data_IF_494114729357
#
_entry.id   IF_494114729357
#
_cell.length_a   1.000
_cell.length_b   1.000
_cell.length_c   1.000
_cell.angle_alpha   90.00
_cell.angle_beta   90.00
_cell.angle_gamma   90.00
#
_symmetry.space_group_name_H-M   'P 1'
#
loop_
_entity.id
_entity.type
_entity.pdbx_description
1 polymer ?
#
# COMPACT_ATOMS: atom_id res chain seq x y z
N UNK A 1 -36.91 -77.27 -2.18
CA UNK A 1 -35.40 -78.87 -1.73
C UNK A 1 -34.49 -78.45 -0.67
N UNK A 2 -35.20 -78.32 0.42
CA UNK A 2 -35.06 -79.00 1.44
C UNK A 2 -33.18 -79.57 1.38
N UNK A 3 -32.36 -78.94 2.85
CA UNK A 3 -33.07 -79.72 3.75
C UNK A 3 -32.12 -79.10 4.98
N UNK A 4 -32.95 -79.35 6.26
CA UNK A 4 -32.93 -79.12 7.90
C UNK A 4 -31.60 -80.23 8.03
N UNK A 5 -30.98 -79.82 9.18
CA UNK A 5 -30.39 -80.70 9.96
C UNK A 5 -30.29 -80.27 11.43
N UNK A 6 -31.11 -80.19 11.99
CA UNK A 6 -30.86 -80.05 13.77
C UNK A 6 -29.63 -81.03 14.23
N UNK A 7 -29.29 -80.50 15.30
CA UNK A 7 -28.73 -81.55 16.08
C UNK A 7 -27.81 -80.96 17.57
N UNK A 8 -28.72 -81.76 18.33
CA UNK A 8 -28.84 -81.43 20.44
C UNK A 8 -27.66 -81.31 20.99
N UNK A 9 -27.38 -80.56 21.86
CA UNK A 9 -27.39 -81.02 23.14
C UNK A 9 -25.73 -81.55 23.82
N UNK A 10 -24.96 -80.08 24.46
CA UNK A 10 -25.15 -80.91 25.65
C UNK A 10 -24.29 -79.99 26.81
N UNK A 11 -25.19 -79.41 27.85
CA UNK A 11 -24.76 -78.67 29.39
C UNK A 11 -23.39 -79.48 29.94
N UNK A 12 -22.54 -78.14 30.13
CA UNK A 12 -21.26 -78.34 30.65
C UNK A 12 -21.18 -76.90 31.91
N UNK A 13 -21.49 -77.27 32.70
CA UNK A 13 -21.31 -76.35 33.84
C UNK A 13 -20.00 -76.23 34.49
N UNK A 14 -18.76 -75.36 34.18
CA UNK A 14 -17.62 -75.49 35.04
C UNK A 14 -18.01 -73.27 35.50
N UNK A 15 -17.84 -73.44 37.01
CA UNK A 15 -17.30 -72.26 37.31
C UNK A 15 -16.33 -71.77 36.98
N UNK A 16 -16.13 -70.61 36.92
CA UNK A 16 -14.50 -69.84 36.50
C UNK A 16 -14.35 -69.09 37.24
N UNK A 17 -13.69 -68.60 37.93
CA UNK A 17 -13.49 -67.07 39.07
C UNK A 17 -13.70 -66.18 37.72
N UNK A 18 -14.34 -64.87 37.93
CA UNK A 18 -14.63 -63.39 38.03
C UNK A 18 -12.50 -62.51 38.08
N UNK A 19 -11.68 -62.84 37.89
CA UNK A 19 -10.85 -62.09 37.73
C UNK A 19 -10.52 -60.52 37.14
N UNK A 20 -11.34 -59.94 38.17
CA UNK A 20 -11.53 -58.52 37.33
C UNK A 20 -9.92 -57.69 37.21
N UNK A 21 -9.86 -58.04 36.37
CA UNK A 21 -8.23 -57.01 35.97
C UNK A 21 -8.93 -55.59 36.02
N UNK A 22 -8.19 -54.36 36.51
CA UNK A 22 -8.82 -53.04 36.37
C UNK A 22 -7.59 -52.29 35.43
N UNK A 23 -7.90 -52.52 34.38
CA UNK A 23 -7.11 -51.30 33.47
C UNK A 23 -7.03 -50.24 33.88
N UNK A 24 -5.86 -49.62 34.95
CA UNK A 24 -5.78 -48.09 35.14
C UNK A 24 -4.88 -47.50 33.54
N UNK A 25 -6.01 -47.13 32.56
CA UNK A 25 -5.40 -46.11 31.57
C UNK A 25 -4.72 -44.95 32.10
N UNK A 26 -3.42 -44.67 32.22
CA UNK A 26 -2.65 -43.83 32.49
C UNK A 26 -2.62 -43.18 31.12
N UNK A 27 -3.96 -42.04 30.74
CA UNK A 27 -3.78 -41.13 29.60
C UNK A 27 -2.72 -39.68 30.03
N UNK A 28 -1.81 -40.17 28.85
CA UNK A 28 -0.69 -39.44 28.74
C UNK A 28 -1.22 -38.16 27.97
N UNK A 29 -1.66 -37.38 28.84
CA UNK A 29 -2.43 -35.62 28.49
C UNK A 29 -0.46 -35.44 27.85
N UNK A 30 -0.96 -35.35 26.35
CA UNK A 30 -0.18 -34.47 25.35
C UNK A 30 -0.14 -33.23 26.13
N UNK A 31 1.04 -32.29 27.17
CA UNK A 31 1.48 -31.21 26.96
C UNK A 31 1.01 -30.07 25.68
N UNK A 32 0.09 -30.10 25.32
CA UNK A 32 0.68 -28.88 24.11
C UNK A 32 1.34 -27.63 24.44
N UNK A 33 2.29 -27.67 23.79
CA UNK A 33 2.83 -26.77 23.87
C UNK A 33 2.63 -25.35 23.42
N UNK A 34 1.97 -24.60 23.97
CA UNK A 34 1.43 -23.21 23.80
C UNK A 34 2.23 -22.38 23.56
N UNK A 35 3.20 -22.43 22.55
CA UNK A 35 4.30 -21.71 22.57
C UNK A 35 4.42 -20.75 21.06
N UNK A 36 3.90 -21.29 20.02
CA UNK A 36 3.96 -20.33 18.47
C UNK A 36 2.70 -20.42 17.93
N UNK A 37 1.59 -20.58 18.04
CA UNK A 37 0.40 -20.29 17.09
C UNK A 37 -0.56 -18.92 17.82
N UNK A 38 -0.58 -18.91 18.89
CA UNK A 38 -1.58 -17.86 19.65
C UNK A 38 -0.63 -16.35 19.75
N UNK A 39 0.64 -16.10 19.43
CA UNK A 39 1.47 -15.09 19.28
C UNK A 39 1.62 -14.36 18.34
N UNK A 40 1.19 -14.87 16.95
CA UNK A 40 1.82 -14.67 15.76
C UNK A 40 -0.14 -14.25 15.52
N UNK A 41 -0.79 -14.89 15.57
CA UNK A 41 -1.99 -14.85 15.45
C UNK A 41 -2.97 -13.66 16.50
N UNK A 42 -2.23 -12.84 17.45
CA UNK A 42 -2.48 -11.81 18.05
C UNK A 42 -1.32 -10.96 17.64
N UNK A 43 -0.49 -11.03 16.94
CA UNK A 43 -0.06 -9.72 16.50
C UNK A 43 -0.46 -9.85 15.31
N UNK A 44 -1.00 -10.58 14.28
CA UNK A 44 -1.78 -10.19 13.25
C UNK A 44 -2.91 -9.58 13.52
N UNK A 45 -3.81 -9.60 14.43
CA UNK A 45 -5.38 -9.17 14.81
C UNK A 45 -4.55 -7.44 15.08
N UNK A 46 -3.57 -7.34 16.08
CA UNK A 46 -3.30 -5.99 16.40
C UNK A 46 -2.57 -5.22 15.40
N UNK A 47 -2.02 -6.17 14.32
CA UNK A 47 -1.16 -5.22 12.95
C UNK A 47 -2.77 -4.70 12.39
N UNK A 48 -3.93 -5.75 11.96
CA UNK A 48 -5.21 -4.90 11.02
C UNK A 48 -5.89 -4.32 11.73
N UNK A 49 -6.19 -3.86 13.22
CA UNK A 49 -6.73 -2.92 13.90
C UNK A 49 -5.48 -1.57 13.85
N UNK A 50 -4.25 -1.64 13.60
CA UNK A 50 -3.30 -0.47 13.56
C UNK A 50 -3.59 0.07 11.99
N UNK A 51 -3.75 -1.12 11.23
CA UNK A 51 -3.55 -0.66 9.91
C UNK A 51 -5.28 -0.09 9.67
N UNK A 52 -5.91 -0.55 10.14
CA UNK A 52 -7.54 -0.31 9.83
C UNK A 52 -7.89 1.52 10.32
N UNK A 53 -7.29 1.76 11.67
CA UNK A 53 -7.36 2.87 11.88
C UNK A 53 -6.66 3.90 11.22
N UNK A 54 -5.43 3.60 10.79
CA UNK A 54 -4.37 4.74 9.25
C UNK A 54 -5.67 5.36 8.10
N UNK A 55 -6.21 3.67 7.87
CA UNK A 55 -7.36 4.09 6.92
C UNK A 55 -8.26 5.51 6.70
N UNK A 56 -8.56 5.67 7.88
CA UNK A 56 -9.37 6.30 8.80
C UNK A 56 -9.16 8.24 8.54
N UNK A 57 -7.70 8.25 7.99
CA UNK A 57 -7.19 8.99 7.86
C UNK A 57 -6.37 9.96 6.96
N UNK A 58 -6.51 9.17 6.05
CA UNK A 58 -6.18 9.40 4.65
C UNK A 58 -6.99 9.24 3.31
N UNK A 59 -6.68 10.46 2.15
CA UNK A 59 -7.20 10.47 0.75
C UNK A 59 -9.00 9.51 0.27
N UNK A 60 -9.19 10.62 -0.55
CA UNK A 60 -10.30 10.16 -1.11
C UNK A 60 -10.76 8.75 -2.05
N UNK A 61 -9.35 8.18 -2.21
CA UNK A 61 -9.46 6.58 -2.92
C UNK A 61 -9.23 5.37 -1.88
N UNK A 62 -10.15 4.39 -1.72
CA UNK A 62 -10.34 3.53 -1.09
C UNK A 62 -9.73 2.58 -1.47
N UNK A 63 -8.53 1.78 -0.52
CA UNK A 63 -7.31 1.12 -0.34
C UNK A 63 -7.70 -0.22 0.14
N UNK A 64 -7.80 -1.09 -0.59
CA UNK A 64 -7.61 -2.79 0.08
C UNK A 64 -6.19 -2.76 0.66
N UNK A 65 -6.21 -2.66 2.23
CA UNK A 65 -5.14 -3.01 3.01
C UNK A 65 -4.80 -4.54 3.04
N UNK A 66 -3.60 -5.14 2.75
CA UNK A 66 -3.36 -6.54 3.25
C UNK A 66 -1.61 -6.05 4.08
N UNK A 67 -1.89 -7.33 4.84
CA UNK A 67 -0.56 -7.44 6.10
C UNK A 67 -0.04 -9.07 6.21
N UNK A 68 0.99 -8.52 5.52
CA UNK A 68 2.06 -9.89 5.52
C UNK A 68 3.10 -9.58 6.66
N UNK A 69 2.65 -10.66 7.74
CA UNK A 69 4.02 -10.77 8.68
C UNK A 69 4.94 -12.12 8.69
N UNK A 70 6.18 -11.41 8.37
CA UNK A 70 7.18 -12.51 8.40
C UNK A 70 8.06 -12.63 9.17
N UNK A 71 8.67 -13.44 9.51
CA UNK A 71 9.46 -14.40 10.35
C UNK A 71 10.55 -14.06 11.55
N UNK A 72 10.78 -14.05 12.67
CA UNK A 72 11.46 -13.72 13.57
C UNK A 72 13.10 -14.22 12.94
N UNK A 73 14.42 -13.82 13.19
CA UNK A 73 15.37 -14.64 12.94
C UNK A 73 15.80 -15.42 13.66
N UNK A 74 15.78 -16.67 12.96
CA UNK A 74 15.99 -18.17 13.51
C UNK A 74 17.30 -18.26 14.79
N UNK A 75 17.79 -17.10 14.55
CA UNK A 75 19.00 -16.95 15.12
C UNK A 75 18.97 -16.67 16.50
N UNK A 76 18.11 -15.98 16.69
CA UNK A 76 17.25 -15.72 18.19
C UNK A 76 16.80 -16.27 18.90
N UNK A 77 17.46 -16.54 20.36
CA UNK A 77 17.63 -17.38 20.93
C UNK A 77 16.54 -16.91 22.28
N UNK A 78 15.24 -16.60 21.84
CA UNK A 78 14.19 -15.84 22.83
C UNK A 78 13.95 -16.79 24.21
N UNK A 79 14.01 -16.48 25.22
CA UNK A 79 13.52 -17.07 26.65
C UNK A 79 12.01 -17.20 26.32
N UNK A 80 11.69 -18.44 26.85
CA UNK A 80 10.11 -18.13 27.22
C UNK A 80 9.36 -16.59 27.62
N UNK A 81 8.21 -16.38 27.28
CA UNK A 81 7.48 -15.56 27.63
C UNK A 81 6.16 -15.52 27.63
N UNK A 82 5.75 -15.10 28.82
CA UNK A 82 3.81 -15.65 28.88
C UNK A 82 2.92 -14.18 28.45
N UNK A 83 3.88 -13.31 28.40
CA UNK A 83 2.71 -12.00 27.77
C UNK A 83 3.74 -11.20 27.07
N UNK A 84 3.31 -11.10 25.68
CA UNK A 84 4.44 -10.61 24.56
C UNK A 84 3.66 -9.47 23.99
N UNK A 85 4.12 -8.14 23.99
CA UNK A 85 3.68 -7.34 23.34
C UNK A 85 3.90 -6.42 22.20
N UNK A 86 2.80 -6.60 20.84
CA UNK A 86 3.53 -5.58 19.66
C UNK A 86 3.56 -4.12 20.17
N UNK A 87 4.37 -3.75 19.36
CA UNK A 87 4.20 -2.15 19.48
C UNK A 87 4.69 -1.29 18.25
N UNK A 88 4.74 -0.16 17.90
CA UNK A 88 5.23 0.76 16.80
C UNK A 88 6.22 1.29 16.98
N UNK A 89 7.40 1.25 16.89
CA UNK A 89 8.91 1.88 16.59
C UNK A 89 8.31 2.99 16.65
N UNK A 90 9.04 4.47 16.98
CA UNK A 90 8.71 5.74 16.78
C UNK A 90 9.38 6.29 15.22
N UNK A 91 8.39 6.81 14.82
CA UNK A 91 8.78 7.12 12.89
C UNK A 91 8.49 6.36 12.22
N UNK A 92 8.07 4.58 12.30
CA UNK A 92 7.45 3.71 11.73
C UNK A 92 6.44 3.78 11.10
N UNK A 93 6.27 3.83 9.67
CA UNK A 93 5.06 3.62 9.00
C UNK A 93 4.25 2.61 8.86
N UNK A 94 3.44 2.39 8.90
CA UNK A 94 2.71 1.02 8.58
C UNK A 94 2.33 1.04 6.56
N UNK A 95 3.23 1.14 5.86
CA UNK A 95 3.28 1.05 4.50
C UNK A 95 4.50 0.53 3.97
N UNK A 96 4.46 -0.21 2.94
CA UNK A 96 5.56 -1.32 2.32
C UNK A 96 6.09 -1.96 3.61
N UNK A 97 7.78 -2.33 3.24
CA UNK A 97 8.50 -3.02 3.79
C UNK A 97 8.42 -2.17 5.24
N UNK A 98 8.13 -3.10 6.34
CA UNK A 98 7.90 -2.31 7.73
C UNK A 98 8.67 -3.49 8.84
N UNK A 99 8.54 -2.87 10.19
CA UNK A 99 8.55 -3.67 11.07
C UNK A 99 8.28 -3.23 12.15
N UNK A 100 7.46 -3.78 13.32
CA UNK A 100 7.06 -3.82 14.59
C UNK A 100 7.84 -4.33 15.72
N UNK A 101 8.05 -3.80 16.73
CA UNK A 101 8.66 -4.16 17.98
C UNK A 101 7.90 -5.36 18.82
N UNK A 102 8.47 -6.52 19.26
CA UNK A 102 7.82 -7.12 20.16
C UNK A 102 8.63 -7.17 21.60
N UNK A 103 7.60 -6.99 22.65
CA UNK A 103 8.69 -6.92 23.94
C UNK A 103 8.01 -8.08 24.46
N UNK A 104 8.59 -8.30 25.53
CA UNK A 104 8.58 -9.53 26.04
C UNK A 104 8.18 -8.44 27.91
N UNK A 105 7.14 -8.73 28.37
CA UNK A 105 6.54 -8.22 29.13
C UNK A 105 6.38 -9.19 30.52
N UNK A 106 5.96 -10.30 30.36
CA UNK A 106 5.82 -11.17 31.45
C UNK A 106 6.71 -12.48 31.26
N UNK A 107 8.20 -12.92 31.53
CA UNK A 107 9.03 -14.02 31.48
C UNK A 107 10.46 -13.82 32.28
N UNK A 108 11.08 -14.97 32.47
CA UNK A 108 12.73 -14.74 33.38
C UNK A 108 13.09 -13.74 32.56
N UNK A 109 13.47 -13.73 31.27
CA UNK A 109 14.11 -12.48 31.00
C UNK A 109 13.67 -11.37 29.96
N UNK A 110 13.38 -10.35 29.96
CA UNK A 110 12.91 -9.44 29.21
C UNK A 110 13.69 -8.92 28.15
N UNK A 111 13.48 -9.78 27.06
CA UNK A 111 13.60 -9.10 25.43
C UNK A 111 13.12 -8.11 24.65
N UNK A 112 13.84 -7.31 23.95
CA UNK A 112 12.61 -6.83 22.61
C UNK A 112 13.34 -6.89 21.22
N UNK A 113 12.10 -7.46 20.07
CA UNK A 113 13.32 -7.56 19.49
C UNK A 113 12.21 -7.30 18.39
N UNK A 114 12.52 -7.09 16.75
CA UNK A 114 11.78 -6.52 15.93
C UNK A 114 11.23 -7.87 14.68
N UNK A 115 10.24 -7.59 14.33
CA UNK A 115 9.40 -8.56 13.52
C UNK A 115 9.26 -8.05 12.14
N UNK A 116 9.80 -8.01 10.90
CA UNK A 116 9.59 -7.54 9.71
C UNK A 116 7.83 -7.59 9.14
N UNK A 117 7.60 -6.80 8.71
CA UNK A 117 6.06 -6.96 8.19
C UNK A 117 5.77 -6.51 6.50
N UNK A 118 5.13 -6.21 5.97
CA UNK A 118 4.91 -5.99 4.36
C UNK A 118 3.71 -5.61 4.44
N UNK A 119 3.16 -4.25 4.46
CA UNK A 119 1.77 -3.33 4.15
C UNK A 119 1.58 -3.46 2.77
N UNK A 120 0.88 -4.48 2.26
CA UNK A 120 0.14 -3.99 1.19
C UNK A 120 -0.92 -2.86 1.27
N UNK A 121 -0.89 -1.96 0.07
CA UNK A 121 -2.35 -1.27 -0.01
C UNK A 121 -2.90 -1.32 -1.40
N UNK A 122 -3.75 -2.41 -1.79
CA UNK A 122 -4.25 -2.24 -3.12
C UNK A 122 -5.28 -0.96 -3.55
N UNK A 123 -4.86 -0.30 -5.08
CA UNK A 123 -6.21 0.46 -5.65
C UNK A 123 -6.28 0.79 -6.87
N UNK A 124 -6.97 1.19 -7.45
CA UNK A 124 -6.90 2.13 -8.96
C UNK A 124 -5.73 2.79 -9.04
N UNK A 125 -4.82 2.28 -9.87
CA UNK A 125 -3.91 3.28 -10.38
C UNK A 125 -4.04 3.10 -12.10
N UNK A 126 -3.17 4.12 -12.72
CA UNK A 126 -2.69 3.69 -14.28
C UNK A 126 -1.38 3.23 -14.24
N UNK A 127 -1.53 2.25 -14.99
CA UNK A 127 -0.17 1.51 -15.88
C UNK A 127 0.17 1.86 -16.89
N UNK A 128 1.12 1.69 -17.44
CA UNK A 128 1.66 1.77 -18.94
C UNK A 128 0.95 0.90 -19.74
N UNK A 129 0.69 1.30 -20.82
CA UNK A 129 0.23 -0.01 -22.06
C UNK A 129 1.49 -0.04 -23.16
N UNK A 130 2.26 1.06 -23.07
CA UNK A 130 3.06 0.46 -24.34
C UNK A 130 4.88 1.41 -23.52
N UNK A 131 5.17 1.19 -24.89
CA UNK A 131 6.80 1.89 -24.51
C UNK A 131 6.87 3.59 -24.72
N UNK A 132 6.94 4.44 -24.17
CA UNK A 132 6.68 5.64 -23.93
C UNK A 132 8.48 6.50 -24.14
N UNK A 133 8.54 7.53 -24.49
CA UNK A 133 10.17 8.00 -24.77
C UNK A 133 10.05 9.22 -23.61
N UNK A 134 11.48 9.57 -23.40
CA UNK A 134 11.44 10.73 -22.47
C UNK A 134 10.91 11.84 -23.00
N UNK A 135 10.28 12.80 -22.26
CA UNK A 135 9.78 14.03 -23.15
C UNK A 135 8.74 14.15 -23.83
N UNK A 136 8.25 12.64 -24.08
CA UNK A 136 6.63 12.27 -25.02
C UNK A 136 5.62 13.40 -24.02
N UNK A 137 4.64 13.22 -24.88
CA UNK A 137 3.38 13.49 -24.10
C UNK A 137 2.01 12.65 -23.55
N UNK A 138 2.01 12.34 -22.18
CA UNK A 138 0.98 11.46 -22.53
C UNK A 138 -0.37 11.27 -22.52
N UNK A 139 -0.83 10.59 -23.34
CA UNK A 139 -2.17 10.50 -23.91
C UNK A 139 -3.14 9.91 -23.30
N UNK A 140 -4.30 9.08 -23.40
CA UNK A 140 -5.19 8.54 -22.94
C UNK A 140 -4.88 7.00 -23.62
N UNK A 141 -4.19 7.21 -24.24
CA UNK A 141 -4.09 5.61 -25.12
C UNK A 141 -3.09 5.24 -24.52
N UNK A 142 -2.12 5.80 -23.68
CA UNK A 142 -1.04 5.59 -23.30
C UNK A 142 -0.60 4.61 -22.21
N UNK A 143 -1.84 4.79 -20.91
CA UNK A 143 -2.05 4.04 -19.86
C UNK A 143 -3.45 3.71 -19.85
N UNK A 144 -3.36 2.80 -18.89
CA UNK A 144 -4.78 1.94 -18.49
C UNK A 144 -4.85 1.73 -16.97
N UNK A 145 -6.31 1.79 -16.51
CA UNK A 145 -6.48 1.64 -15.05
C UNK A 145 -6.43 0.11 -14.62
N UNK A 146 -5.61 -0.06 -13.51
CA UNK A 146 -5.61 -1.28 -12.76
C UNK A 146 -5.63 -1.27 -11.46
N UNK A 147 -5.81 -2.23 -11.11
CA UNK A 147 -5.29 -2.32 -9.58
C UNK A 147 -4.05 -2.43 -9.08
N UNK A 148 -3.22 -2.59 -8.07
CA UNK A 148 -2.24 -2.21 -8.07
C UNK A 148 -1.39 -1.92 -6.57
N UNK A 149 -0.26 -2.62 -6.49
CA UNK A 149 -0.08 -2.21 -4.59
C UNK A 149 0.75 -1.09 -4.76
N UNK A 150 0.24 0.26 -4.13
CA UNK A 150 0.63 1.55 -3.90
C UNK A 150 1.91 1.52 -3.37
N UNK A 151 1.64 0.70 -1.93
CA UNK A 151 3.28 0.41 -0.95
C UNK A 151 4.10 0.00 -1.60
N UNK A 152 4.24 -0.67 -2.42
CA UNK A 152 4.85 -1.41 -3.23
C UNK A 152 6.70 -0.53 -2.92
N UNK A 153 6.48 0.34 -3.98
CA UNK A 153 7.26 2.19 -3.80
C UNK A 153 7.19 3.21 -3.01
N UNK A 154 8.19 4.07 -2.11
CA UNK A 154 7.78 5.12 -1.92
C UNK A 154 7.38 6.17 -2.35
N UNK A 155 7.81 6.02 -3.92
CA UNK A 155 7.30 7.45 -4.80
C UNK A 155 5.33 7.26 -4.71
N UNK A 156 4.77 8.49 -4.38
CA UNK A 156 3.27 7.94 -4.82
C UNK A 156 3.03 8.10 -5.78
N UNK A 157 2.09 7.05 -5.84
CA UNK A 157 1.21 6.46 -7.32
C UNK A 157 0.26 7.88 -7.59
N UNK A 158 -0.38 7.72 -8.99
CA UNK A 158 -1.10 8.78 -9.59
C UNK A 158 -2.35 7.99 -9.57
N UNK A 159 -3.49 8.28 -8.87
CA UNK A 159 -4.53 7.56 -8.80
C UNK A 159 -5.96 8.67 -9.92
N UNK A 160 -5.72 9.49 -10.38
CA UNK A 160 -6.63 10.08 -10.78
C UNK A 160 -5.95 10.31 -12.38
N UNK A 161 -6.68 10.21 -13.28
CA UNK A 161 -6.83 10.57 -14.86
C UNK A 161 -5.65 12.10 -15.08
N UNK A 162 -6.79 12.91 -14.20
CA UNK A 162 -6.76 14.44 -14.74
C UNK A 162 -4.79 14.91 -14.22
N UNK A 163 -4.31 13.90 -13.17
CA UNK A 163 -3.13 14.12 -13.05
C UNK A 163 -1.96 13.39 -13.25
N UNK A 164 -2.22 13.27 -14.58
CA UNK A 164 -1.02 12.79 -15.66
C UNK A 164 -1.50 12.93 -17.24
N UNK A 165 -3.01 12.89 -17.53
CA UNK A 165 -3.21 13.35 -19.42
C UNK A 165 -2.54 14.40 -19.48
N UNK A 166 -1.82 14.61 -20.14
CA UNK A 166 -0.95 15.55 -20.78
C UNK A 166 0.32 16.36 -20.42
N UNK A 167 0.76 15.11 -19.57
CA UNK A 167 1.90 15.37 -18.67
C UNK A 167 3.04 14.40 -19.55
N UNK A 168 4.13 15.32 -19.40
CA UNK A 168 5.33 14.78 -19.87
C UNK A 168 5.75 14.05 -19.14
N UNK A 169 6.31 12.51 -19.52
CA UNK A 169 7.67 11.64 -19.08
C UNK A 169 8.59 11.84 -18.81
N UNK A 170 9.36 12.04 -17.81
CA UNK A 170 10.96 12.46 -17.42
C UNK A 170 11.63 11.39 -17.56
N UNK A 171 10.98 9.97 -18.39
CA UNK A 171 12.46 8.98 -18.53
C UNK A 171 11.43 8.24 -19.34
N UNK A 172 11.93 7.15 -19.96
CA UNK A 172 11.31 6.19 -20.84
C UNK A 172 10.58 5.30 -19.31
N UNK A 173 9.23 4.96 -20.17
CA UNK A 173 8.67 4.64 -19.20
C UNK A 173 8.36 2.91 -20.38
N UNK A 174 7.78 1.88 -19.37
CA UNK A 174 7.87 0.53 -20.12
C UNK A 174 6.55 0.21 -19.79
N UNK A 175 5.86 -0.78 -20.68
CA UNK A 175 4.53 -1.49 -20.83
C UNK A 175 4.59 -2.23 -19.28
N UNK A 176 3.52 -1.83 -18.45
CA UNK A 176 3.15 -2.85 -16.72
C UNK A 176 3.84 -1.54 -15.60
N UNK A 177 4.44 -0.78 -16.55
CA UNK A 177 4.54 0.11 -15.55
C UNK A 177 3.65 0.76 -14.95
N UNK A 178 3.45 1.05 -13.52
CA UNK A 178 2.59 2.14 -12.73
C UNK A 178 3.14 3.24 -12.82
N UNK A 179 2.49 4.58 -13.04
CA UNK A 179 2.68 6.03 -13.30
C UNK A 179 2.63 5.95 -11.69
N UNK A 180 3.80 6.72 -11.51
CA UNK A 180 4.13 7.50 -9.78
C UNK A 180 4.74 8.70 -10.37
N UNK A 181 4.20 9.96 -9.28
CA UNK A 181 4.18 11.45 -9.50
C UNK A 181 5.73 11.96 -10.01
N UNK A 182 6.69 10.64 -9.57
CA UNK A 182 8.43 11.26 -10.04
C UNK A 182 8.48 10.75 -11.77
N UNK A 183 7.61 10.35 -12.54
CA UNK A 183 7.52 9.88 -13.44
C UNK A 183 7.43 10.56 -14.69
N UNK A 184 6.80 11.86 -14.16
CA UNK A 184 5.46 12.40 -14.89
C UNK A 184 5.81 13.97 -14.09
N UNK A 185 5.94 15.22 -15.53
CA UNK A 185 6.10 16.17 -15.14
C UNK A 185 5.21 17.40 -16.21
N UNK A 186 4.81 18.41 -15.71
CA UNK A 186 3.34 19.32 -16.26
C UNK A 186 4.75 19.79 -17.54
N UNK A 187 3.88 19.59 -19.02
CA UNK A 187 3.92 19.81 -19.85
C UNK A 187 4.15 21.39 -20.47
N UNK A 188 5.33 21.59 -21.19
CA UNK A 188 5.68 23.15 -21.18
C UNK A 188 4.70 23.75 -22.43
N UNK A 189 4.01 24.76 -22.13
CA UNK A 189 3.39 24.92 -23.18
C UNK A 189 4.06 26.08 -24.01
N UNK A 190 4.36 27.04 -23.71
CA UNK A 190 5.58 27.73 -24.24
C UNK A 190 7.10 28.00 -23.30
N UNK A 191 7.40 28.54 -24.47
CA UNK A 191 9.32 28.77 -23.77
C UNK A 191 9.66 30.21 -23.94
N UNK A 192 10.48 30.38 -23.06
CA UNK A 192 11.24 31.67 -23.04
C UNK A 192 11.06 32.46 -24.44
N UNK A 193 10.68 33.66 -24.63
CA UNK A 193 10.50 34.71 -26.15
C UNK A 193 9.28 34.16 -26.51
N UNK A 194 8.50 33.62 -26.13
CA UNK A 194 7.36 33.25 -26.99
C UNK A 194 6.26 34.71 -26.85
N UNK A 195 5.51 35.21 -27.95
CA UNK A 195 4.53 35.95 -27.90
C UNK A 195 3.28 35.41 -26.98
N UNK A 196 2.62 36.02 -25.80
CA UNK A 196 1.53 35.72 -25.22
C UNK A 196 1.22 36.78 -25.15
N UNK A 197 -0.46 36.06 -24.58
CA UNK A 197 -1.55 37.13 -24.17
C UNK A 197 -1.73 37.30 -22.67
N UNK A 198 -1.57 38.57 -22.18
CA UNK A 198 -1.50 38.75 -20.84
C UNK A 198 -3.00 39.19 -20.62
N UNK A 199 -3.84 38.48 -19.63
CA UNK A 199 -5.13 38.68 -18.67
C UNK A 199 -5.40 39.05 -17.21
N UNK A 200 -5.67 40.69 -17.10
CA UNK A 200 -5.52 41.39 -16.22
C UNK A 200 -7.39 41.25 -16.12
N UNK A 201 -7.48 40.64 -14.77
CA UNK A 201 -9.47 40.53 -14.18
C UNK A 201 -9.03 41.21 -12.99
N UNK A 202 -9.75 42.18 -13.14
CA UNK A 202 -10.63 42.58 -11.70
C UNK A 202 -12.00 42.58 -11.50
N UNK A 203 -12.53 43.15 -10.45
CA UNK A 203 -14.19 43.61 -10.01
C UNK A 203 -14.82 44.12 -11.29
N UNK A 204 -15.56 43.61 -12.13
CA UNK A 204 -16.08 44.05 -12.73
C UNK A 204 -15.34 45.02 -14.83
N UNK A 205 -14.31 44.01 -14.82
CA UNK A 205 -13.31 44.81 -16.11
C UNK A 205 -12.19 43.72 -16.18
N UNK A 206 -11.50 43.54 -17.43
CA UNK A 206 -11.02 42.44 -18.04
C UNK A 206 -10.27 43.23 -19.08
N UNK A 207 -9.34 42.73 -18.78
CA UNK A 207 -8.03 43.63 -19.63
C UNK A 207 -7.17 42.57 -20.57
N UNK A 208 -7.04 43.18 -21.93
CA UNK A 208 -6.06 42.03 -22.47
C UNK A 208 -5.01 42.56 -23.30
N UNK A 209 -3.98 42.18 -23.35
CA UNK A 209 -2.80 42.89 -23.65
C UNK A 209 -1.93 41.69 -24.33
N UNK A 210 -0.64 42.12 -25.00
CA UNK A 210 0.67 41.38 -25.49
C UNK A 210 1.28 41.54 -24.48
N UNK A 211 2.32 40.46 -24.65
CA UNK A 211 3.66 40.24 -24.34
C UNK A 211 4.48 39.38 -24.45
N UNK A 212 5.99 39.59 -24.02
CA UNK A 212 6.39 38.36 -24.23
C UNK A 212 7.32 37.88 -23.25
N UNK A 213 6.86 36.75 -23.36
CA UNK A 213 7.91 35.54 -22.04
C UNK A 213 8.73 35.52 -21.98
N UNK A 214 9.46 35.94 -20.66
CA UNK A 214 10.51 35.76 -20.39
C UNK A 214 11.04 34.47 -19.36
N UNK A 215 10.22 33.46 -18.93
CA UNK A 215 10.21 32.37 -18.64
C UNK A 215 9.46 31.35 -19.47
N UNK A 216 9.64 29.98 -19.79
CA UNK A 216 9.20 28.83 -20.08
C UNK A 216 7.32 28.90 -19.11
N UNK A 217 6.46 28.67 -19.37
CA UNK A 217 5.36 28.48 -19.38
C UNK A 217 4.77 27.39 -19.13
N UNK A 218 4.29 27.05 -18.15
CA UNK A 218 3.73 25.45 -17.35
C UNK A 218 2.23 25.79 -16.78
N UNK A 219 1.07 25.17 -17.47
CA UNK A 219 -0.16 25.66 -17.20
C UNK A 219 -0.35 25.26 -15.40
N UNK A 220 -1.06 26.47 -14.77
CA UNK A 220 -0.89 26.70 -13.13
C UNK A 220 0.26 26.94 -12.73
N UNK A 221 1.34 27.23 -12.86
CA UNK A 221 2.52 27.82 -12.69
C UNK A 221 2.66 29.17 -12.91
N UNK A 222 3.05 29.82 -12.57
CA UNK A 222 3.54 31.47 -12.17
C UNK A 222 4.65 31.49 -13.17
N UNK A 223 4.75 32.35 -14.25
CA UNK A 223 5.73 32.67 -15.62
C UNK A 223 5.72 34.25 -15.46
N UNK A 224 7.02 34.62 -15.60
CA UNK A 224 7.28 36.07 -16.04
C UNK A 224 7.20 36.84 -17.42
N UNK A 225 6.14 37.64 -17.40
CA UNK A 225 5.97 38.17 -18.77
C UNK A 225 6.63 40.03 -18.73
N UNK A 226 7.01 40.06 -20.30
CA UNK A 226 7.43 41.48 -20.39
C UNK A 226 6.51 42.04 -21.13
N UNK A 227 5.85 43.37 -20.60
CA UNK A 227 4.87 43.92 -21.41
C UNK A 227 5.30 45.22 -22.89
N UNK A 228 4.07 45.51 -23.74
CA UNK A 228 4.63 46.36 -24.64
C UNK A 228 4.95 47.54 -24.28
N UNK A 229 4.54 47.82 -22.95
CA UNK A 229 5.14 48.93 -22.08
C UNK A 229 6.80 49.00 -21.10
N UNK A 230 6.91 47.27 -21.57
CA UNK A 230 8.71 47.35 -20.92
C UNK A 230 8.40 46.79 -19.66
N UNK A 231 7.47 47.01 -18.54
CA UNK A 231 7.10 46.28 -17.50
C UNK A 231 7.36 45.04 -18.02
N UNK A 232 7.97 44.57 -16.51
CA UNK A 232 8.11 42.57 -16.33
C UNK A 232 7.03 42.53 -14.79
N UNK A 233 6.01 41.51 -15.54
CA UNK A 233 5.16 41.13 -14.40
C UNK A 233 5.15 39.59 -14.28
N UNK A 234 4.51 39.34 -13.23
CA UNK A 234 4.16 37.65 -12.83
C UNK A 234 2.85 37.52 -13.24
N UNK A 235 2.84 36.26 -13.21
CA UNK A 235 1.14 35.63 -13.93
C UNK A 235 0.79 34.50 -14.02
N UNK A 236 -0.32 33.53 -13.85
CA UNK A 236 -0.54 32.03 -13.82
C UNK A 236 -1.17 31.92 -15.23
N UNK A 237 -0.06 30.80 -15.73
CA UNK A 237 -0.61 30.36 -17.16
C UNK A 237 -1.65 29.61 -16.93
N UNK A 238 -2.53 30.13 -17.92
CA UNK A 238 -3.90 29.64 -18.27
C UNK A 238 -3.57 28.46 -19.46
N UNK A 239 -3.00 28.40 -20.41
CA UNK A 239 -2.70 27.57 -21.76
C UNK A 239 -1.49 28.26 -22.40
N UNK A 240 -1.77 27.36 -23.66
CA UNK A 240 -0.38 27.69 -24.37
C UNK A 240 0.03 28.96 -25.09
N UNK A 241 -0.78 29.60 -24.88
CA UNK A 241 -0.70 31.63 -25.49
C UNK A 241 -0.92 32.09 -24.02
N UNK A 242 -1.78 31.82 -22.83
CA UNK A 242 -2.46 32.85 -22.22
C UNK A 242 -2.06 33.06 -20.80
N UNK A 243 -1.39 34.19 -20.17
CA UNK A 243 -1.01 34.36 -18.74
C UNK A 243 -2.30 35.36 -18.14
N UNK A 244 -2.50 34.86 -17.27
CA UNK A 244 -3.73 35.79 -16.22
C UNK A 244 -2.85 36.35 -14.99
N UNK A 245 -2.50 37.64 -15.07
CA UNK A 245 -1.85 38.57 -13.86
C UNK A 245 -2.87 38.41 -12.44
N UNK A 246 -2.19 38.33 -11.80
CA UNK A 246 -2.74 38.64 -10.42
C UNK A 246 -2.87 40.01 -9.67
N UNK A 247 -3.99 40.46 -9.71
CA UNK A 247 -4.05 42.17 -9.12
C UNK A 247 -4.10 42.36 -7.78
#
# INVERSE_FOLDING_TARGET
>A
MFHTFQNRTRLGRTTSSLVLTLFVSLGAQAQTNPTRPDFLDYTQRWLDNAVSSVRQTGDETPLRMEVAVGELDTRLKLAPCARVEPYLPAGTRLWGKSRIGLRCLEGESKWNVFLPVTIHAYGPAWVIKGNVLPGAVLSEDDALESEVDWAEETSPVVGRQSHWLGQVATRSLRTGQVLRQGLIKPATVFQAGAQVRVIAQGPGFQITSAGQALSSGVVGQSARVKMDNGRVMSGVVLDNRTVKLEI
#
